data_IF_318091870875
#
_entry.id   IF_318091870875
#
_cell.length_a   1.000
_cell.length_b   1.000
_cell.length_c   1.000
_cell.angle_alpha   90.00
_cell.angle_beta   90.00
_cell.angle_gamma   90.00
#
_symmetry.space_group_name_H-M   'P 1'
#
loop_
_entity.id
_entity.type
_entity.pdbx_description
1 polymer ?
#
# COMPACT_ATOMS: atom_id res chain seq x y z
N UNK A 1 -33.63 37.74 -9.76
CA UNK A 1 -34.19 36.83 -10.91
C UNK A 1 -33.97 36.90 -11.68
N UNK A 2 -33.31 36.38 -12.38
CA UNK A 2 -33.08 35.38 -13.60
C UNK A 2 -32.45 34.23 -13.76
N UNK A 3 -33.13 33.18 -13.90
CA UNK A 3 -32.65 31.79 -14.37
C UNK A 3 -32.01 31.81 -15.53
N UNK A 4 -30.36 31.38 -15.29
CA UNK A 4 -29.75 31.13 -16.67
C UNK A 4 -29.48 29.27 -15.79
N UNK A 5 -30.74 28.58 -16.98
CA UNK A 5 -30.34 26.91 -16.76
C UNK A 5 -29.49 26.80 -18.46
N UNK A 6 -28.29 26.96 -17.91
CA UNK A 6 -27.06 26.26 -18.94
C UNK A 6 -27.55 24.65 -19.59
N UNK A 7 -28.57 24.29 -20.10
CA UNK A 7 -28.59 23.14 -21.27
C UNK A 7 -27.18 22.42 -21.62
N UNK A 8 -26.82 21.95 -20.59
CA UNK A 8 -25.51 21.22 -20.85
C UNK A 8 -25.58 20.03 -22.22
N UNK A 9 -25.60 20.29 -23.44
CA UNK A 9 -25.66 19.11 -24.44
C UNK A 9 -25.50 17.64 -23.72
N UNK A 10 -26.21 17.04 -24.40
CA UNK A 10 -26.64 15.32 -23.74
C UNK A 10 -25.19 14.94 -24.74
N UNK A 11 -24.17 14.30 -24.13
CA UNK A 11 -23.32 13.60 -25.03
C UNK A 11 -23.61 12.38 -25.03
N UNK A 12 -24.85 11.71 -26.13
CA UNK A 12 -24.82 10.81 -26.21
C UNK A 12 -23.76 9.34 -26.43
N UNK A 13 -23.32 8.71 -25.20
CA UNK A 13 -22.21 7.65 -24.87
C UNK A 13 -22.36 7.43 -26.38
N UNK A 14 -22.12 6.67 -27.38
CA UNK A 14 -22.19 5.71 -28.48
C UNK A 14 -21.23 4.37 -27.78
N UNK A 15 -22.73 3.76 -27.52
CA UNK A 15 -22.28 2.40 -27.44
C UNK A 15 -21.10 1.82 -28.13
N UNK A 16 -19.74 1.58 -28.36
CA UNK A 16 -19.37 0.89 -29.14
C UNK A 16 -19.67 -0.50 -28.74
N UNK A 17 -19.10 -1.08 -29.59
CA UNK A 17 -19.57 -3.23 -29.67
C UNK A 17 -18.49 -3.61 -29.06
N UNK A 18 -19.10 -3.92 -28.13
CA UNK A 18 -18.26 -4.73 -26.79
C UNK A 18 -17.50 -5.54 -27.17
N UNK A 19 -16.24 -5.30 -27.35
CA UNK A 19 -15.21 -6.01 -28.04
C UNK A 19 -14.69 -6.88 -26.91
N UNK A 20 -14.24 -8.60 -27.27
CA UNK A 20 -14.42 -9.55 -26.14
C UNK A 20 -13.27 -9.17 -24.74
N UNK A 21 -12.74 -7.97 -25.17
CA UNK A 21 -11.82 -7.97 -23.67
C UNK A 21 -12.59 -6.91 -22.86
N UNK A 22 -13.71 -6.44 -22.98
CA UNK A 22 -14.31 -5.64 -22.26
C UNK A 22 -15.08 -6.12 -21.26
N UNK A 23 -15.65 -7.72 -21.71
CA UNK A 23 -16.07 -8.79 -20.90
C UNK A 23 -15.25 -9.08 -19.30
N UNK A 24 -13.91 -8.94 -20.25
CA UNK A 24 -12.65 -9.88 -18.91
C UNK A 24 -12.59 -8.75 -17.72
N UNK A 25 -12.28 -7.26 -18.33
CA UNK A 25 -12.21 -6.21 -17.29
C UNK A 25 -13.92 -5.89 -16.86
N UNK A 26 -14.93 -5.75 -17.10
CA UNK A 26 -15.82 -5.90 -16.78
C UNK A 26 -16.25 -6.90 -15.45
N UNK A 27 -15.10 -7.74 -15.62
CA UNK A 27 -15.62 -9.02 -14.44
C UNK A 27 -14.74 -8.64 -13.07
N UNK A 28 -13.69 -7.52 -13.54
CA UNK A 28 -12.79 -6.93 -12.20
C UNK A 28 -13.85 -6.03 -11.50
N UNK A 29 -14.94 -5.28 -11.96
CA UNK A 29 -15.55 -4.38 -11.37
C UNK A 29 -16.42 -5.21 -10.12
N UNK A 30 -16.23 -6.56 -9.83
CA UNK A 30 -17.28 -7.38 -9.09
C UNK A 30 -16.27 -6.98 -8.16
N UNK A 31 -16.44 -6.82 -6.56
CA UNK A 31 -15.47 -6.86 -5.67
C UNK A 31 -14.83 -8.31 -5.53
N UNK A 32 -16.23 -8.93 -5.00
CA UNK A 32 -15.78 -11.09 -4.53
C UNK A 32 -15.05 -11.69 -5.77
N UNK A 33 -15.64 -11.41 -7.21
CA UNK A 33 -14.93 -12.12 -8.03
C UNK A 33 -13.41 -11.61 -8.12
N UNK A 34 -13.29 -10.07 -8.09
CA UNK A 34 -11.92 -9.69 -7.94
C UNK A 34 -11.29 -10.16 -6.51
N UNK A 35 -11.23 -9.85 -5.39
CA UNK A 35 -10.78 -11.28 -4.56
C UNK A 35 -10.50 -12.06 -5.07
N UNK A 36 -11.54 -12.99 -5.34
CA UNK A 36 -11.35 -14.79 -5.60
C UNK A 36 -10.13 -14.94 -6.78
N UNK A 37 -10.12 -13.77 -7.67
CA UNK A 37 -9.34 -14.37 -8.90
C UNK A 37 -7.59 -13.56 -8.31
N UNK A 38 -7.54 -12.72 -7.50
CA UNK A 38 -6.60 -12.39 -7.18
C UNK A 38 -6.12 -13.04 -6.45
N UNK A 39 -6.66 -14.02 -4.80
CA UNK A 39 -6.12 -14.79 -4.36
C UNK A 39 -5.70 -16.09 -4.93
N UNK A 40 -6.27 -16.83 -5.70
CA UNK A 40 -6.29 -17.75 -6.99
C UNK A 40 -4.77 -17.90 -7.40
N UNK A 41 -4.59 -16.17 -8.33
CA UNK A 41 -3.10 -16.37 -9.17
C UNK A 41 -2.55 -15.98 -7.75
N UNK A 42 -2.06 -15.04 -6.84
CA UNK A 42 -1.04 -14.93 -5.73
C UNK A 42 -0.67 -16.51 -5.32
N UNK A 43 -1.81 -17.18 -5.03
CA UNK A 43 -1.63 -18.55 -4.23
C UNK A 43 -0.90 -19.27 -5.06
N UNK A 44 -1.31 -19.53 -6.48
CA UNK A 44 -1.10 -20.13 -7.77
C UNK A 44 0.90 -19.63 -8.04
N UNK A 45 1.28 -18.67 -7.97
CA UNK A 45 2.31 -17.38 -7.95
C UNK A 45 3.50 -18.19 -6.91
N UNK A 46 2.69 -18.01 -5.60
CA UNK A 46 3.40 -18.59 -4.23
C UNK A 46 3.58 -19.80 -4.60
N UNK A 47 2.69 -20.65 -4.68
CA UNK A 47 3.01 -22.16 -4.97
C UNK A 47 3.96 -22.36 -6.17
N UNK A 48 4.36 -22.29 -6.90
CA UNK A 48 4.88 -22.17 -8.04
C UNK A 48 6.58 -21.89 -7.54
N UNK A 49 6.62 -20.69 -6.79
CA UNK A 49 8.24 -20.31 -6.67
C UNK A 49 8.70 -20.97 -5.35
N UNK A 50 7.61 -21.64 -4.66
CA UNK A 50 8.10 -22.41 -3.01
C UNK A 50 7.98 -23.87 -3.77
N UNK A 51 7.45 -24.64 -4.90
CA UNK A 51 8.05 -25.63 -5.52
C UNK A 51 9.07 -25.38 -6.02
N UNK A 52 9.46 -24.50 -7.21
CA UNK A 52 11.13 -24.45 -7.54
C UNK A 52 12.05 -24.41 -6.75
N UNK A 53 11.75 -23.69 -5.37
CA UNK A 53 12.86 -23.56 -4.23
C UNK A 53 12.87 -24.82 -3.60
N UNK A 54 11.92 -25.61 -3.77
CA UNK A 54 11.74 -27.00 -2.71
C UNK A 54 11.34 -26.75 -1.22
N UNK A 55 10.83 -25.67 -1.06
CA UNK A 55 10.22 -24.99 0.49
C UNK A 55 8.91 -25.61 0.05
N UNK A 56 8.34 -25.64 1.60
CA UNK A 56 7.10 -26.08 1.99
C UNK A 56 5.98 -25.46 1.97
N UNK A 57 5.37 -25.06 1.55
CA UNK A 57 3.13 -24.09 0.83
C UNK A 57 2.99 -24.15 2.47
N UNK A 58 3.16 -25.31 3.38
CA UNK A 58 2.37 -25.31 4.61
C UNK A 58 3.21 -24.74 5.76
N UNK A 59 4.74 -24.23 5.42
CA UNK A 59 5.31 -23.74 6.90
C UNK A 59 5.28 -22.07 6.84
N UNK A 60 5.27 -21.82 7.77
CA UNK A 60 5.89 -19.81 7.74
C UNK A 60 6.86 -20.24 7.34
N UNK A 61 7.40 -18.38 6.88
CA UNK A 61 8.16 -17.90 6.00
C UNK A 61 9.68 -18.22 7.43
N UNK A 62 10.83 -18.24 6.49
CA UNK A 62 11.77 -17.81 7.59
C UNK A 62 11.52 -16.20 7.95
N UNK A 63 11.21 -15.20 7.63
CA UNK A 63 11.13 -13.82 7.92
C UNK A 63 9.75 -13.66 8.83
N UNK A 64 9.07 -14.74 8.93
CA UNK A 64 7.38 -14.25 9.88
C UNK A 64 7.55 -13.73 10.88
N UNK A 65 8.47 -12.88 11.22
CA UNK A 65 8.75 -12.16 12.46
C UNK A 65 7.20 -11.57 13.49
N UNK A 66 6.43 -11.75 12.22
CA UNK A 66 5.35 -10.74 13.09
C UNK A 66 4.46 -12.13 13.60
N UNK A 67 4.63 -13.46 13.33
CA UNK A 67 4.32 -14.31 14.10
C UNK A 67 4.99 -14.41 15.63
N UNK A 68 5.78 -14.21 15.46
CA UNK A 68 6.39 -14.14 16.74
C UNK A 68 6.50 -13.04 17.84
N UNK A 69 6.14 -11.83 17.07
CA UNK A 69 5.90 -10.65 17.18
C UNK A 69 4.32 -10.88 18.63
N UNK A 70 3.52 -11.41 17.51
CA UNK A 70 1.95 -11.90 18.11
C UNK A 70 1.88 -12.66 19.12
N UNK A 71 3.22 -13.12 19.17
CA UNK A 71 2.88 -14.81 20.35
C UNK A 71 3.57 -14.14 21.40
N UNK A 72 4.85 -12.53 21.02
CA UNK A 72 4.99 -12.64 22.45
C UNK A 72 3.76 -11.24 23.02
N UNK A 73 2.90 -10.84 22.55
CA UNK A 73 2.25 -10.01 22.75
C UNK A 73 1.17 -11.00 23.41
N UNK A 74 0.54 -12.27 23.22
CA UNK A 74 -0.27 -13.31 24.16
C UNK A 74 0.29 -13.29 25.31
N UNK A 75 1.25 -13.55 25.33
CA UNK A 75 2.04 -13.30 27.03
C UNK A 75 2.59 -12.33 27.21
N UNK A 76 1.89 -11.18 27.10
CA UNK A 76 2.09 -10.17 27.51
C UNK A 76 3.81 -9.63 27.90
N UNK A 77 4.78 -9.84 26.46
CA UNK A 77 5.59 -9.04 26.21
C UNK A 77 5.90 -8.59 25.45
N UNK A 78 7.29 -7.65 24.92
CA UNK A 78 7.49 -6.89 24.28
C UNK A 78 8.66 -7.27 23.17
N UNK A 79 9.31 -8.00 23.98
CA UNK A 79 10.13 -8.80 23.45
C UNK A 79 9.74 -9.96 22.79
N UNK A 80 10.61 -10.59 21.40
CA UNK A 80 10.17 -11.65 21.13
C UNK A 80 10.38 -12.81 22.39
N UNK A 81 9.75 -13.83 22.33
CA UNK A 81 9.56 -14.83 23.97
C UNK A 81 10.46 -16.11 22.79
N UNK A 82 9.92 -16.59 21.71
CA UNK A 82 10.85 -17.68 20.73
C UNK A 82 12.17 -16.47 19.69
N UNK A 83 12.89 -17.34 20.06
CA UNK A 83 14.05 -16.33 18.45
C UNK A 83 13.54 -17.34 17.51
N UNK A 84 13.34 -16.62 16.16
CA UNK A 84 13.53 -16.98 14.90
C UNK A 84 14.87 -17.70 14.36
N UNK A 85 15.30 -18.61 13.71
CA UNK A 85 16.57 -19.07 13.66
C UNK A 85 17.05 -18.36 12.57
N UNK A 86 16.19 -17.16 11.71
CA UNK A 86 17.04 -16.02 10.73
C UNK A 86 16.68 -14.93 11.53
N UNK A 87 18.03 -14.15 12.11
CA UNK A 87 18.00 -13.04 12.98
C UNK A 87 18.19 -11.52 12.20
N UNK A 88 18.38 -11.83 11.00
CA UNK A 88 18.94 -10.23 10.09
C UNK A 88 17.55 -9.27 10.54
N UNK A 89 17.31 -8.14 10.34
CA UNK A 89 15.98 -6.90 10.74
C UNK A 89 15.90 -7.07 12.05
N UNK A 90 16.71 -7.68 12.82
CA UNK A 90 16.02 -7.89 14.07
C UNK A 90 16.95 -6.72 15.28
N UNK A 91 16.13 -6.24 16.08
CA UNK A 91 16.98 -5.21 17.26
C UNK A 91 17.12 -5.77 17.93
N UNK A 92 18.83 -5.96 18.61
CA UNK A 92 19.14 -6.23 20.11
C UNK A 92 19.65 -5.56 21.01
N UNK A 93 18.85 -5.35 22.04
CA UNK A 93 18.55 -4.69 23.27
C UNK A 93 18.61 -5.46 24.74
N UNK A 94 19.86 -4.60 25.48
CA UNK A 94 19.42 -5.66 26.66
C UNK A 94 19.77 -7.17 27.28
N UNK A 95 20.35 -7.84 26.06
CA UNK A 95 20.23 -9.35 25.74
C UNK A 95 18.56 -9.59 25.34
N UNK A 96 18.05 -9.05 24.66
CA UNK A 96 16.54 -9.34 24.23
C UNK A 96 16.60 -8.94 22.38
N UNK A 97 15.50 -9.57 21.97
CA UNK A 97 15.33 -9.38 20.44
C UNK A 97 14.16 -8.93 20.26
N UNK A 98 13.85 -7.73 19.78
CA UNK A 98 12.74 -7.07 19.76
C UNK A 98 12.70 -6.92 18.27
N UNK A 99 11.75 -6.48 17.43
CA UNK A 99 10.99 -6.26 16.18
C UNK A 99 10.57 -4.71 16.27
N UNK A 100 11.61 -4.05 15.54
CA UNK A 100 11.50 -2.49 14.96
C UNK A 100 10.73 -2.13 14.60
N UNK A 101 9.65 -2.63 13.39
CA UNK A 101 8.66 -2.44 12.71
C UNK A 101 7.34 -2.49 13.80
N UNK A 102 6.39 -1.37 13.61
CA UNK A 102 5.32 -0.66 14.28
C UNK A 102 4.42 -1.70 14.14
N UNK A 103 3.80 -2.41 15.31
CA UNK A 103 3.11 -3.19 15.87
C UNK A 103 1.70 -3.99 15.21
N UNK A 104 0.93 -3.15 14.15
CA UNK A 104 -0.36 -3.61 13.45
C UNK A 104 -0.51 -4.44 12.71
N UNK A 105 0.37 -5.38 12.32
CA UNK A 105 -0.11 -6.36 11.62
C UNK A 105 0.62 -7.73 12.78
N UNK A 106 1.61 -7.71 13.43
CA UNK A 106 1.35 -8.62 14.83
C UNK A 106 0.38 -8.88 15.36
N UNK A 107 -0.41 -7.55 15.53
CA UNK A 107 -1.76 -7.78 16.27
C UNK A 107 -3.02 -8.24 15.62
N UNK A 108 -3.14 -8.03 13.77
CA UNK A 108 -4.16 -8.85 13.29
C UNK A 108 -3.72 -10.12 13.07
N UNK A 109 -2.48 -10.41 13.31
CA UNK A 109 -2.31 -11.72 13.18
C UNK A 109 -2.46 -12.47 14.71
N UNK A 110 -2.57 -12.65 15.71
CA UNK A 110 -2.66 -12.18 17.53
C UNK A 110 -3.97 -13.47 16.89
N UNK A 111 -5.19 -13.59 16.85
CA UNK A 111 -5.94 -14.32 16.94
C UNK A 111 -5.62 -15.64 16.08
N UNK A 112 -4.92 -15.71 15.28
CA UNK A 112 -4.33 -16.60 14.31
C UNK A 112 -3.05 -17.66 15.14
N UNK A 113 -2.01 -16.98 15.95
CA UNK A 113 -1.53 -17.19 16.12
C UNK A 113 -1.84 -17.79 17.38
N UNK A 114 -2.77 -17.40 18.35
CA UNK A 114 -3.33 -17.89 19.73
C UNK A 114 -3.80 -19.41 19.31
N UNK A 115 -4.29 -19.57 17.82
CA UNK A 115 -5.07 -21.04 17.54
C UNK A 115 -3.92 -21.73 16.76
N UNK A 116 -3.18 -21.52 15.90
CA UNK A 116 -2.23 -22.14 15.08
C UNK A 116 -0.93 -22.44 15.71
N UNK A 117 -0.72 -21.18 17.25
CA UNK A 117 0.76 -20.70 17.14
C UNK A 117 1.78 -20.30 16.28
N UNK A 118 3.09 -19.94 16.84
CA UNK A 118 4.00 -19.42 15.80
C UNK A 118 4.11 -20.09 14.71
N UNK A 119 3.97 -21.37 14.31
CA UNK A 119 4.18 -22.09 12.92
C UNK A 119 3.38 -21.45 12.11
N UNK A 120 2.17 -20.83 12.34
CA UNK A 120 1.24 -20.69 11.62
C UNK A 120 1.85 -20.03 10.38
N UNK A 121 0.84 -20.27 9.04
CA UNK A 121 1.63 -20.49 7.91
C UNK A 121 1.57 -18.32 7.20
N UNK A 122 2.37 -17.58 7.17
CA UNK A 122 1.85 -16.32 7.24
C UNK A 122 1.73 -15.90 5.59
N UNK A 123 1.93 -17.25 4.71
CA UNK A 123 1.72 -16.42 3.15
C UNK A 123 0.62 -16.91 2.96
N UNK A 124 -0.44 -17.74 4.25
CA UNK A 124 -1.70 -17.12 4.01
C UNK A 124 -2.56 -15.75 4.25
N UNK A 125 -1.86 -15.64 5.07
CA UNK A 125 -2.11 -13.98 6.07
C UNK A 125 -1.78 -13.06 4.72
N UNK A 126 -0.92 -13.17 4.40
CA UNK A 126 -0.50 -12.00 3.21
C UNK A 126 -1.25 -12.32 2.04
N UNK A 127 -1.38 -13.65 1.69
CA UNK A 127 -2.23 -13.57 0.01
C UNK A 127 -4.00 -13.29 0.69
N UNK A 128 -4.52 -13.94 1.61
CA UNK A 128 -5.28 -12.71 2.05
C UNK A 128 -5.47 -11.36 1.94
N UNK A 129 -4.87 -10.41 2.94
CA UNK A 129 -4.92 -9.41 2.81
C UNK A 129 -4.68 -8.85 1.50
N UNK A 130 -3.11 -9.28 0.74
CA UNK A 130 -3.45 -8.80 -0.59
C UNK A 130 -4.36 -9.10 -1.68
N UNK A 131 -5.68 -9.77 -1.59
CA UNK A 131 -6.53 -10.50 -2.01
C UNK A 131 -7.63 -9.25 -2.04
N UNK A 132 -7.95 -9.16 -0.51
CA UNK A 132 -8.95 -8.16 0.11
C UNK A 132 -8.60 -6.65 -0.63
N UNK A 133 -7.12 -6.25 -0.71
CA UNK A 133 -7.00 -5.18 -1.30
C UNK A 133 -6.94 -4.98 -2.02
N UNK A 134 -7.42 -6.36 -3.20
CA UNK A 134 -7.82 -6.16 -4.85
C UNK A 134 -9.51 -5.84 -4.82
N UNK A 135 -10.05 -6.37 -4.03
CA UNK A 135 -11.77 -6.21 -4.05
C UNK A 135 -11.84 -4.57 -2.93
N UNK A 136 -10.92 -4.10 -2.08
CA UNK A 136 -11.19 -2.89 -1.65
C UNK A 136 -11.11 -1.56 -2.71
N UNK A 137 -10.34 -1.92 -3.89
CA UNK A 137 -9.69 -1.16 -4.60
C UNK A 137 -11.20 -0.87 -5.59
N UNK A 138 -11.35 -2.02 -6.12
CA UNK A 138 -12.84 -2.66 -6.55
C UNK A 138 -14.35 -1.51 -5.91
N UNK A 139 -14.46 -1.24 -4.88
CA UNK A 139 -15.08 -0.89 -3.95
C UNK A 139 -15.17 0.52 -3.92
N UNK A 140 -13.70 0.99 -3.49
CA UNK A 140 -13.23 2.21 -3.73
C UNK A 140 -13.29 2.80 -5.07
N UNK A 141 -13.48 2.51 -6.36
CA UNK A 141 -13.38 3.01 -7.61
C UNK A 141 -15.14 3.02 -7.98
N UNK A 142 -15.60 2.29 -7.35
CA UNK A 142 -17.22 2.37 -7.58
C UNK A 142 -17.48 3.31 -7.10
N UNK A 143 -17.16 3.12 -5.49
CA UNK A 143 -18.35 4.39 -4.46
C UNK A 143 -17.17 6.04 -5.02
N UNK A 144 -16.33 6.32 -5.28
CA UNK A 144 -15.78 7.38 -6.14
C UNK A 144 -17.08 7.65 -7.28
N UNK A 145 -17.00 6.41 -7.71
CA UNK A 145 -17.77 7.12 -9.22
C UNK A 145 -19.58 7.13 -8.74
N UNK A 146 -19.61 6.74 -8.01
CA UNK A 146 -21.27 7.70 -6.91
C UNK A 146 -21.00 8.74 -6.06
N UNK A 147 -20.04 9.10 -5.49
CA UNK A 147 -19.96 9.94 -4.95
C UNK A 147 -19.50 11.17 -6.30
N UNK A 148 -19.64 11.12 -7.47
CA UNK A 148 -19.26 11.56 -8.73
C UNK A 148 -17.75 12.38 -8.33
N UNK A 149 -16.72 11.95 -7.59
CA UNK A 149 -15.40 11.89 -7.99
C UNK A 149 -15.02 11.62 -8.75
N UNK A 150 -15.19 10.19 -9.55
CA UNK A 150 -14.92 9.55 -10.80
C UNK A 150 -15.64 9.79 -11.57
N UNK A 151 -15.45 9.59 -13.00
CA UNK A 151 -16.13 9.06 -14.31
C UNK A 151 -15.71 8.11 -15.35
N UNK A 152 -15.83 6.82 -14.17
CA UNK A 152 -15.57 5.93 -15.30
C UNK A 152 -16.89 4.56 -15.86
N UNK A 153 -16.13 4.40 -16.94
CA UNK A 153 -17.44 3.20 -17.39
C UNK A 153 -16.85 1.92 -16.61
N UNK A 154 -17.96 0.80 -16.30
CA UNK A 154 -17.91 -0.62 -15.54
C UNK A 154 -16.49 -1.15 -15.83
N UNK A 155 -16.03 -0.89 -17.64
CA UNK A 155 -14.50 -1.43 -17.81
C UNK A 155 -13.31 -0.83 -17.85
N UNK A 156 -13.47 0.29 -17.56
CA UNK A 156 -12.50 1.12 -16.96
C UNK A 156 -12.47 0.88 -15.65
N UNK A 157 -13.52 0.75 -14.79
CA UNK A 157 -13.00 0.20 -13.20
C UNK A 157 -12.24 -0.73 -13.21
N UNK A 158 -12.92 -1.69 -14.10
CA UNK A 158 -12.44 -3.27 -13.91
C UNK A 158 -10.51 -3.33 -13.83
N UNK A 159 -10.66 -2.51 -15.34
CA UNK A 159 -9.41 -2.38 -15.85
C UNK A 159 -8.34 -1.86 -15.00
N UNK A 160 -8.66 -0.88 -13.87
CA UNK A 160 -7.43 -0.56 -13.32
C UNK A 160 -7.91 -1.49 -12.01
N UNK A 161 -8.62 -1.77 -11.55
CA UNK A 161 -8.76 -3.38 -10.68
C UNK A 161 -7.32 -4.20 -11.40
N UNK A 162 -7.86 -4.45 -12.48
CA UNK A 162 -6.96 -5.84 -12.87
C UNK A 162 -5.42 -5.12 -13.13
N UNK A 163 -5.15 -3.99 -13.40
CA UNK A 163 -4.20 -3.16 -13.51
C UNK A 163 -3.34 -3.29 -11.95
N UNK A 164 -4.22 -2.46 -10.90
CA UNK A 164 -3.38 -2.36 -9.48
C UNK A 164 -3.20 -4.18 -9.25
N UNK A 165 -4.01 -4.88 -9.13
CA UNK A 165 -3.81 -6.67 -8.67
C UNK A 165 -2.52 -6.78 -9.22
N UNK A 166 -2.48 -6.64 -11.00
CA UNK A 166 -1.61 -7.68 -11.70
C UNK A 166 -0.36 -7.30 -11.99
N UNK A 167 -0.44 -5.25 -12.25
CA UNK A 167 0.45 -4.71 -13.28
C UNK A 167 0.91 -3.55 -12.46
N UNK A 168 1.05 -3.90 -11.02
CA UNK A 168 1.65 -2.74 -9.93
C UNK A 168 2.59 -3.77 -9.09
N UNK A 169 3.58 -2.87 -8.39
CA UNK A 169 4.44 -3.90 -7.56
C UNK A 169 3.12 -4.36 -6.33
N UNK A 170 2.24 -4.48 -6.23
CA UNK A 170 1.00 -5.36 -5.76
C UNK A 170 1.24 -6.65 -5.90
N UNK A 171 1.45 -7.35 -6.85
CA UNK A 171 1.67 -8.56 -7.85
C UNK A 171 2.87 -8.61 -6.95
N UNK A 172 3.97 -8.19 -7.05
CA UNK A 172 5.63 -8.48 -5.99
C UNK A 172 5.06 -9.34 -4.91
N UNK A 173 4.80 -7.94 -3.69
CA UNK A 173 4.28 -8.18 -2.54
C UNK A 173 3.73 -8.78 -2.04
N UNK A 174 2.48 -9.51 -2.71
CA UNK A 174 1.26 -10.56 -2.37
C UNK A 174 1.72 -12.20 -2.24
N UNK A 175 2.23 -12.79 -2.90
CA UNK A 175 2.94 -13.68 -3.42
C UNK A 175 3.80 -13.90 -2.45
N UNK A 176 4.52 -13.09 -1.94
CA UNK A 176 5.46 -13.74 -1.12
C UNK A 176 5.53 -13.47 0.41
N UNK A 177 5.71 -14.54 1.56
CA UNK A 177 5.07 -14.41 2.83
C UNK A 177 6.80 -13.79 3.19
N UNK A 178 6.61 -12.52 3.94
CA UNK A 178 7.77 -11.64 4.15
C UNK A 178 7.35 -10.71 5.00
N UNK A 179 8.07 -10.42 6.40
CA UNK A 179 7.96 -9.48 7.43
C UNK A 179 7.53 -8.18 6.41
N UNK A 180 8.35 -7.62 5.83
CA UNK A 180 8.80 -6.49 4.59
C UNK A 180 7.24 -6.35 3.85
N UNK A 181 7.20 -7.50 3.51
CA UNK A 181 5.60 -7.11 2.50
C UNK A 181 4.69 -7.21 3.08
N UNK A 182 4.42 -8.34 3.92
CA UNK A 182 3.01 -7.98 5.31
C UNK A 182 3.25 -6.30 5.77
N UNK A 183 4.30 -6.01 6.42
CA UNK A 183 3.91 -4.69 6.66
C UNK A 183 2.97 -3.25 5.46
N UNK A 184 3.80 -3.95 4.35
CA UNK A 184 3.35 -2.84 3.35
C UNK A 184 1.54 -3.02 2.52
N UNK A 185 1.11 -4.82 2.82
CA UNK A 185 -0.35 -4.85 2.31
C UNK A 185 -1.11 -4.29 3.67
N UNK A 186 -0.99 -4.54 4.36
CA UNK A 186 -1.55 -4.28 6.34
C UNK A 186 -1.53 -2.61 6.09
N UNK A 187 -0.43 -2.24 5.87
CA UNK A 187 -0.74 -0.60 5.49
C UNK A 187 -1.53 0.13 4.68
N UNK A 188 -1.45 -0.55 3.20
CA UNK A 188 -2.13 -0.51 2.37
C UNK A 188 -3.59 -0.42 2.62
N UNK A 189 -4.16 -1.77 3.50
CA UNK A 189 -5.30 -1.81 3.55
C UNK A 189 -6.11 -0.99 4.54
N UNK A 190 -5.05 -0.42 4.84
CA UNK A 190 -5.80 0.95 6.43
C UNK A 190 -5.68 2.01 5.26
N UNK A 191 -5.01 1.99 4.23
CA UNK A 191 -5.03 3.51 3.75
C UNK A 191 -6.33 3.60 2.68
N UNK A 192 -6.72 2.32 1.76
CA UNK A 192 -8.04 1.97 1.52
C UNK A 192 -9.15 2.30 2.36
N UNK A 193 -9.17 2.22 3.12
CA UNK A 193 -10.17 1.92 4.30
C UNK A 193 -10.42 3.16 4.87
N UNK A 194 -9.59 4.20 4.62
CA UNK A 194 -9.16 5.81 5.34
C UNK A 194 -9.84 6.40 4.02
N UNK A 195 -9.77 6.17 2.73
CA UNK A 195 -10.25 6.69 1.46
C UNK A 195 -12.12 5.99 1.32
N UNK A 196 -11.95 5.06 1.89
CA UNK A 196 -13.37 4.39 1.57
C UNK A 196 -14.42 4.71 2.70
N UNK A 197 -13.93 5.37 3.94
CA UNK A 197 -14.81 5.90 4.82
C UNK A 197 -15.16 6.74 4.76
N UNK A 198 -14.05 7.87 3.95
CA UNK A 198 -14.20 9.66 3.87
C UNK A 198 -15.40 9.37 2.81
N UNK A 199 -15.25 8.92 1.88
CA UNK A 199 -16.17 8.98 0.44
C UNK A 199 -17.49 7.95 0.85
N UNK A 200 -17.80 7.20 1.56
CA UNK A 200 -18.68 6.40 1.40
C UNK A 200 -19.75 6.29 2.78
N UNK A 201 -19.15 7.08 4.04
CA UNK A 201 -19.96 7.64 5.00
C UNK A 201 -20.24 9.01 5.30
N UNK A 202 -20.84 9.42 6.08
CA UNK A 202 -21.43 10.98 6.71
C UNK A 202 -21.13 11.37 7.71
N UNK A 203 -21.23 12.32 8.14
CA UNK A 203 -21.22 12.96 10.01
C UNK A 203 -20.17 12.49 10.62
N UNK A 204 -20.25 12.27 11.47
CA UNK A 204 -19.07 12.02 12.73
C UNK A 204 -18.51 9.79 12.26
N UNK A 205 -19.50 9.65 11.70
CA UNK A 205 -19.41 8.39 11.48
C UNK A 205 -17.52 8.51 10.42
N UNK A 206 -17.91 9.05 9.61
CA UNK A 206 -16.89 9.24 8.57
C UNK A 206 -15.47 9.45 9.22
N UNK A 207 -15.76 10.20 10.13
CA UNK A 207 -14.31 11.03 10.39
C UNK A 207 -13.95 10.12 11.49
N UNK A 208 -14.75 9.96 12.40
CA UNK A 208 -14.15 8.39 12.87
C UNK A 208 -13.30 7.28 12.56
N UNK A 209 -14.20 6.71 11.88
CA UNK A 209 -13.66 5.53 10.90
C UNK A 209 -12.19 6.16 9.76
N UNK A 210 -12.10 7.62 8.89
CA UNK A 210 -11.07 7.83 9.01
C UNK A 210 -10.12 7.97 9.49
N UNK A 211 -10.08 8.43 10.95
CA UNK A 211 -9.41 8.55 12.12
C UNK A 211 -8.58 7.19 12.37
N UNK A 212 -9.92 6.29 12.48
CA UNK A 212 -9.06 5.17 13.21
C UNK A 212 -8.63 4.19 12.00
N UNK A 213 -8.76 4.23 10.80
CA UNK A 213 -8.18 3.53 9.74
C UNK A 213 -7.09 4.14 9.46
N UNK A 214 -6.27 5.48 9.80
CA UNK A 214 -5.35 6.50 9.54
C UNK A 214 -4.36 6.22 10.65
N UNK A 215 -5.26 5.57 11.93
CA UNK A 215 -4.25 5.40 12.84
C UNK A 215 -3.61 3.68 12.72
N UNK A 216 -4.70 2.89 12.47
CA UNK A 216 -4.14 1.70 11.32
C UNK A 216 -2.90 1.24 10.74
N UNK A 217 -3.07 2.54 9.69
CA UNK A 217 -1.75 2.67 9.04
C UNK A 217 -0.72 3.28 9.50
N UNK A 218 -0.53 4.24 10.47
CA UNK A 218 0.07 4.78 11.18
C UNK A 218 1.33 3.28 12.26
N UNK A 219 0.12 3.19 13.17
CA UNK A 219 0.38 1.80 13.65
C UNK A 219 1.10 0.71 13.00
N UNK A 220 1.17 0.69 11.41
CA UNK A 220 1.71 -0.12 10.52
C UNK A 220 3.25 0.07 9.81
N UNK A 221 3.00 1.67 9.56
CA UNK A 221 4.28 2.40 9.14
C UNK A 221 3.64 3.85 9.49
N UNK A 222 5.08 4.46 10.21
CA UNK A 222 4.43 5.61 10.35
C UNK A 222 4.34 6.53 9.34
N UNK A 223 4.96 6.80 7.79
CA UNK A 223 4.85 7.67 6.84
C UNK A 223 2.92 7.53 6.58
N UNK A 224 2.12 6.09 6.70
CA UNK A 224 1.35 6.26 5.63
C UNK A 224 -0.07 7.25 6.66
N UNK A 225 0.61 7.71 7.63
CA UNK A 225 -0.92 8.81 8.36
C UNK A 225 -0.75 10.19 7.41
N UNK A 226 0.33 10.42 6.18
CA UNK A 226 0.30 11.15 5.48
C UNK A 226 -0.81 11.53 4.66
N UNK A 227 -0.95 10.18 3.99
CA UNK A 227 -1.85 9.78 2.71
C UNK A 227 -3.03 10.55 2.96
N UNK A 228 -2.98 10.71 4.27
CA UNK A 228 -4.43 11.17 4.81
C UNK A 228 -4.86 12.89 4.45
N UNK A 229 -4.17 13.28 3.67
CA UNK A 229 -4.18 15.03 3.21
C UNK A 229 -5.40 14.76 2.79
N UNK A 230 -5.82 13.78 1.22
CA UNK A 230 -6.76 14.07 0.98
C UNK A 230 -8.18 13.38 1.17
N UNK A 231 -8.29 12.48 2.34
CA UNK A 231 -9.49 12.27 2.87
C UNK A 231 -9.40 12.69 3.68
N UNK A 232 -8.97 14.21 4.70
CA UNK A 232 -9.10 15.07 5.32
C UNK A 232 -9.83 16.66 4.79
N UNK A 233 -9.18 16.60 3.61
CA UNK A 233 -9.78 17.83 2.91
C UNK A 233 -10.88 17.33 2.19
N UNK A 234 -11.08 16.42 1.93
CA UNK A 234 -12.17 15.90 1.37
C UNK A 234 -13.19 15.95 2.23
N UNK A 235 -13.44 15.73 3.83
CA UNK A 235 -14.38 15.19 4.53
C UNK A 235 -14.44 17.20 4.96
N UNK A 236 -13.49 17.55 5.22
CA UNK A 236 -13.47 19.41 5.23
C UNK A 236 -14.57 20.35 4.27
N UNK A 237 -14.55 19.97 3.27
CA UNK A 237 -15.14 20.49 2.16
C UNK A 237 -16.86 19.59 2.32
N UNK A 238 -16.69 18.76 2.38
CA UNK A 238 -17.78 17.85 2.21
C UNK A 238 -18.90 18.21 3.53
N UNK A 239 -18.07 18.46 4.84
CA UNK A 239 -19.23 18.88 5.94
C UNK A 239 -19.36 20.32 6.38
N UNK A 240 -18.33 21.18 5.71
CA UNK A 240 -18.18 22.75 5.75
C UNK A 240 -19.38 23.38 5.83
N UNK A 241 -19.97 23.85 7.09
CA UNK A 241 -21.38 24.97 7.06
C UNK A 241 -20.77 25.76 7.90
N UNK A 242 -20.60 27.27 7.45
CA UNK A 242 -20.33 28.50 8.05
C UNK A 242 -21.29 28.23 9.33
N UNK A 243 -22.84 28.42 9.40
CA UNK A 243 -23.13 28.17 10.91
C UNK A 243 -22.84 26.96 11.96
N UNK A 244 -22.58 25.89 11.49
CA UNK A 244 -21.92 24.94 12.33
C UNK A 244 -20.57 24.52 12.16
N UNK A 245 -19.85 25.53 12.52
CA UNK A 245 -18.43 25.81 12.73
C UNK A 245 -18.06 24.51 14.11
N UNK A 246 -19.13 24.82 15.03
CA UNK A 246 -18.48 23.75 16.41
C UNK A 246 -18.91 22.36 16.07
N UNK A 247 -19.93 21.95 15.26
CA UNK A 247 -19.78 20.73 14.85
C UNK A 247 -18.44 20.16 14.07
N UNK A 248 -18.20 20.98 12.98
CA UNK A 248 -17.48 20.57 12.67
C UNK A 248 -15.75 20.64 13.18
N UNK A 249 -15.44 21.39 13.73
CA UNK A 249 -14.35 21.42 15.01
C UNK A 249 -15.01 20.04 15.49
N UNK A 250 -15.68 19.23 16.22
CA UNK A 250 -15.80 18.30 16.95
C UNK A 250 -15.61 17.34 16.15
N UNK A 251 -15.98 16.98 14.62
CA UNK A 251 -15.84 15.99 13.99
C UNK A 251 -14.12 16.03 13.23
N UNK A 252 -13.44 17.00 13.54
CA UNK A 252 -12.08 17.37 13.00
C UNK A 252 -11.54 16.53 14.57
N UNK A 253 -12.09 17.39 15.63
CA UNK A 253 -11.49 16.32 16.69
C UNK A 253 -11.53 14.39 16.96
N UNK A 254 -12.76 14.47 16.18
CA UNK A 254 -13.42 12.89 16.47
C UNK A 254 -12.57 11.96 15.32
N UNK A 255 -11.61 12.60 14.71
CA UNK A 255 -10.75 11.98 13.58
C UNK A 255 -9.17 12.31 14.17
N UNK A 256 -9.00 13.41 14.61
CA UNK A 256 -7.72 13.29 15.46
C UNK A 256 -7.20 12.77 16.21
N UNK A 257 -8.15 12.38 17.36
CA UNK A 257 -8.25 11.62 18.35
C UNK A 257 -7.65 10.28 18.17
N UNK A 258 -8.15 9.49 17.27
CA UNK A 258 -7.40 8.07 17.07
C UNK A 258 -5.89 8.10 16.67
N UNK A 259 -5.93 9.54 15.68
CA UNK A 259 -4.38 9.29 15.16
C UNK A 259 -3.61 9.39 16.04
N UNK A 260 -3.73 10.91 17.58
CA UNK A 260 -2.96 11.18 18.31
C UNK A 260 -3.27 10.13 19.64
N UNK A 261 -3.92 8.97 19.61
CA UNK A 261 -3.68 8.05 20.49
C UNK A 261 -2.84 7.00 20.04
N UNK A 262 -3.04 6.53 19.28
CA UNK A 262 -1.69 5.53 17.66
C UNK A 262 -0.49 6.37 18.25
N UNK A 263 -0.32 7.56 17.73
CA UNK A 263 1.27 7.86 18.35
C UNK A 263 1.73 8.07 19.59
N UNK A 264 1.01 8.02 20.75
CA UNK A 264 1.03 7.86 21.65
C UNK A 264 1.17 6.34 22.35
N UNK A 265 0.53 5.69 21.94
CA UNK A 265 1.05 4.38 22.12
C UNK A 265 2.18 3.99 21.51
N UNK A 266 2.42 3.99 20.26
CA UNK A 266 3.79 4.00 19.60
C UNK A 266 5.06 4.49 20.68
N UNK A 267 4.68 5.45 20.90
CA UNK A 267 5.93 5.98 22.25
C UNK A 267 5.85 5.37 22.80
N UNK A 268 4.60 5.30 23.56
CA UNK A 268 4.88 4.69 24.98
C UNK A 268 5.24 2.93 24.86
N UNK A 269 4.96 1.87 23.91
CA UNK A 269 5.63 1.44 23.18
C UNK A 269 6.99 1.17 22.70
N UNK A 270 7.31 2.32 22.63
CA UNK A 270 9.01 2.65 22.17
C UNK A 270 9.84 2.53 23.61
N UNK A 271 8.97 3.38 24.26
CA UNK A 271 9.67 4.03 25.48
C UNK A 271 9.69 2.31 26.60
N UNK A 272 8.66 1.55 26.68
CA UNK A 272 8.90 0.57 27.23
C UNK A 272 9.65 -0.75 26.87
N UNK A 273 10.60 -0.47 25.20
CA UNK A 273 11.26 -1.45 24.93
C UNK A 273 12.59 -0.95 24.96
N UNK A 274 12.78 0.30 24.97
CA UNK A 274 13.76 0.97 24.64
C UNK A 274 14.56 2.11 25.51
N UNK A 275 13.69 2.45 26.59
CA UNK A 275 13.66 3.82 27.39
C UNK A 275 13.38 4.96 27.00
N UNK A 276 13.01 4.86 25.55
CA UNK A 276 12.88 6.69 24.81
C UNK A 276 11.40 6.47 24.23
N UNK A 277 11.02 7.05 24.07
CA UNK A 277 9.37 7.91 23.44
C UNK A 277 9.92 7.84 21.80
N UNK A 278 11.25 8.09 21.23
CA UNK A 278 11.45 8.46 20.06
C UNK A 278 12.36 6.69 19.81
N UNK A 279 12.95 6.16 20.56
CA UNK A 279 14.05 5.43 19.50
C UNK A 279 13.02 3.83 19.19
N UNK A 280 13.06 3.80 18.20
CA UNK A 280 11.95 2.74 17.74
C UNK A 280 12.78 0.93 17.28
N UNK A 281 14.09 1.74 17.82
CA UNK A 281 15.35 -0.03 18.18
C UNK A 281 15.90 -0.10 16.97
N UNK A 282 16.12 0.77 16.01
CA UNK A 282 16.95 1.07 14.67
C UNK A 282 18.05 1.08 14.81
N UNK A 283 18.85 2.00 15.89
CA UNK A 283 20.20 1.52 16.40
C UNK A 283 20.62 0.68 17.03
N UNK A 284 19.89 -0.24 17.88
CA UNK A 284 20.09 -1.74 17.31
C UNK A 284 20.24 -3.16 16.73
N UNK A 285 19.93 -2.38 15.45
CA UNK A 285 19.05 -3.05 14.34
C UNK A 285 20.61 -4.34 13.73
N UNK A 286 20.13 -5.35 13.76
CA UNK A 286 21.39 -6.43 13.04
C UNK A 286 21.22 -6.14 11.60
N UNK A 287 21.35 -5.44 11.37
CA UNK A 287 21.64 -4.60 9.46
C UNK A 287 22.87 -5.65 8.54
N UNK A 288 22.42 -5.59 7.54
CA UNK A 288 23.21 -5.80 6.59
C UNK A 288 24.47 -5.08 6.30
N UNK A 289 25.59 -6.22 6.22
CA UNK A 289 26.64 -4.83 5.99
C UNK A 289 26.67 -4.40 5.01
N UNK A 290 26.29 -4.22 3.73
CA UNK A 290 25.61 -3.36 3.03
C UNK A 290 25.47 -2.21 3.15
N UNK A 291 24.71 -1.89 4.04
CA UNK A 291 24.10 -1.15 4.81
C UNK A 291 24.62 -0.11 5.92
N UNK A 292 25.70 -0.10 6.79
CA UNK A 292 25.98 -0.32 7.85
C UNK A 292 27.00 1.07 8.02
N UNK A 293 28.21 0.82 6.70
CA UNK A 293 29.15 1.91 6.66
C UNK A 293 27.69 3.18 6.23
N UNK A 294 27.12 3.46 5.44
CA UNK A 294 26.03 4.66 5.28
C UNK A 294 25.43 5.23 6.26
N UNK A 295 24.85 4.12 6.81
CA UNK A 295 23.86 4.34 8.35
C UNK A 295 24.87 4.84 9.06
N UNK A 296 25.78 4.05 9.38
CA UNK A 296 27.11 5.10 10.35
C UNK A 296 27.00 6.65 10.02
N UNK A 297 27.58 6.85 8.32
CA UNK A 297 28.17 8.15 8.33
C UNK A 297 26.85 8.99 7.79
N UNK A 298 25.33 8.64 7.69
CA UNK A 298 24.53 9.38 7.21
C UNK A 298 23.64 9.20 8.01
N UNK A 299 23.30 8.29 8.70
CA UNK A 299 21.52 7.95 9.68
C UNK A 299 20.70 6.94 8.56
N UNK A 300 19.62 7.05 8.58
CA UNK A 300 18.46 6.51 8.27
C UNK A 300 17.66 7.53 7.49
N UNK A 301 17.94 8.80 7.71
CA UNK A 301 17.40 9.66 6.88
C UNK A 301 18.18 10.49 6.12
N UNK A 302 18.41 10.73 5.13
CA UNK A 302 19.44 11.75 4.73
C UNK A 302 19.36 12.68 2.73
N UNK A 303 19.09 13.31 2.60
CA UNK A 303 19.26 13.75 1.30
C UNK A 303 20.45 13.05 0.55
N UNK A 304 21.26 12.47 1.01
CA UNK A 304 22.80 11.73 0.53
C UNK A 304 22.14 10.56 -0.53
N UNK A 305 20.85 9.99 0.25
CA UNK A 305 20.21 8.81 -0.31
C UNK A 305 19.02 9.25 -1.68
N UNK A 306 19.05 10.41 -1.85
CA UNK A 306 17.58 10.87 -2.74
C UNK A 306 17.76 10.46 -3.94
N UNK A 307 19.12 10.82 -4.68
CA UNK A 307 19.46 10.30 -6.03
C UNK A 307 19.67 8.91 -6.54
N UNK A 308 20.30 8.13 -5.32
CA UNK A 308 20.08 6.87 -5.85
C UNK A 308 18.52 6.35 -5.45
N UNK A 309 17.51 6.49 -4.35
CA UNK A 309 16.36 6.18 -4.17
C UNK A 309 15.43 6.67 -5.73
N UNK A 310 15.25 8.03 -5.87
CA UNK A 310 15.06 8.55 -6.84
C UNK A 310 15.00 7.95 -8.47
N UNK A 311 16.40 7.48 -8.80
CA UNK A 311 16.92 6.13 -9.78
C UNK A 311 16.08 4.92 -10.22
N UNK A 312 16.15 4.44 -8.60
CA UNK A 312 15.39 2.96 -8.50
C UNK A 312 13.85 3.09 -8.75
N UNK A 313 13.74 3.84 -8.05
CA UNK A 313 11.95 3.95 -7.95
C UNK A 313 11.21 4.69 -9.31
N UNK A 314 11.84 6.05 -10.34
CA UNK A 314 11.33 6.64 -10.97
C UNK A 314 11.84 6.12 -12.49
N UNK A 315 12.73 6.04 -12.60
CA UNK A 315 13.82 5.66 -14.03
C UNK A 315 14.22 4.48 -14.24
N UNK A 316 14.68 3.65 -13.58
CA UNK A 316 15.66 2.18 -13.87
C UNK A 316 14.85 1.40 -14.24
N UNK A 317 15.31 0.44 -15.01
CA UNK A 317 14.67 -0.38 -16.23
C UNK A 317 15.26 -1.59 -15.69
N UNK A 318 14.84 -2.61 -14.96
CA UNK A 318 15.34 -3.73 -14.51
C UNK A 318 15.49 -4.76 -15.12
N UNK A 319 14.90 -4.86 -16.75
CA UNK A 319 15.19 -5.54 -17.33
C UNK A 319 16.33 -5.63 -18.62
N UNK A 320 16.78 -3.80 -18.73
CA UNK A 320 17.99 -3.73 -19.33
C UNK A 320 19.42 -3.71 -18.09
N UNK A 321 19.00 -3.66 -17.01
CA UNK A 321 19.93 -3.61 -15.77
C UNK A 321 19.76 -4.82 -14.86
N UNK A 322 20.80 -6.50 -15.63
CA UNK A 322 20.27 -7.44 -15.22
C UNK A 322 20.78 -7.46 -13.86
N UNK A 323 22.35 -6.87 -13.42
CA UNK A 323 22.56 -6.92 -12.28
C UNK A 323 22.40 -6.37 -11.14
N UNK A 324 21.35 -5.01 -11.42
CA UNK A 324 20.53 -4.97 -10.35
C UNK A 324 19.26 -4.93 -10.62
N UNK A 325 18.91 -6.05 -10.56
CA UNK A 325 17.09 -6.54 -11.61
C UNK A 325 16.53 -6.59 -10.08
N UNK A 326 17.17 -6.68 -8.99
CA UNK A 326 16.45 -6.71 -7.59
C UNK A 326 16.77 -5.12 -6.82
N UNK A 327 17.11 -4.03 -7.33
CA UNK A 327 17.13 -3.21 -6.73
C UNK A 327 16.00 -2.27 -6.52
N UNK A 328 15.04 -2.65 -7.42
CA UNK A 328 14.12 -1.48 -7.67
C UNK A 328 13.15 -1.75 -9.06
N UNK A 329 12.83 -0.83 -9.89
CA UNK A 329 12.10 -0.41 -10.72
C UNK A 329 11.43 0.75 -11.34
N UNK A 330 11.38 1.92 -12.10
CA UNK A 330 10.87 2.48 -12.69
C UNK A 330 9.39 2.49 -12.31
N UNK A 331 8.16 3.11 -11.43
CA UNK A 331 7.15 3.06 -11.78
C UNK A 331 6.19 3.20 -12.74
N UNK A 332 7.01 4.13 -13.76
CA UNK A 332 5.94 4.77 -14.64
C UNK A 332 6.41 3.36 -15.78
N UNK A 333 7.82 3.28 -15.70
CA UNK A 333 7.78 2.23 -16.99
C UNK A 333 7.62 0.99 -16.99
N UNK A 334 7.35 0.62 -15.50
CA UNK A 334 6.58 -1.00 -15.10
C UNK A 334 5.03 -1.03 -15.26
N UNK A 335 4.62 0.08 -14.99
CA UNK A 335 3.54 0.42 -14.67
C UNK A 335 2.86 1.75 -15.34
N UNK A 336 2.54 1.82 -16.63
CA UNK A 336 3.08 2.64 -17.77
C UNK A 336 1.47 3.50 -17.62
N UNK A 337 0.63 2.53 -17.30
CA UNK A 337 -1.07 3.65 -17.06
C UNK A 337 -0.83 4.33 -15.79
N UNK A 338 0.15 4.64 -15.09
CA UNK A 338 0.65 5.49 -13.80
C UNK A 338 0.77 6.70 -14.57
N UNK A 339 0.69 6.57 -15.62
CA UNK A 339 0.95 8.02 -16.75
C UNK A 339 -0.23 8.66 -16.75
N UNK A 340 -1.38 8.34 -17.00
CA UNK A 340 -2.51 9.30 -17.04
C UNK A 340 -2.74 9.81 -15.89
N UNK A 341 -1.88 9.54 -14.96
CA UNK A 341 -2.19 10.37 -13.41
C UNK A 341 -1.77 11.45 -13.57
N UNK A 342 -0.75 12.27 -14.95
CA UNK A 342 -0.50 13.73 -15.17
C UNK A 342 -1.54 13.94 -15.97
N UNK A 343 -1.86 13.60 -16.45
CA UNK A 343 -3.13 13.93 -17.40
C UNK A 343 -4.53 14.05 -15.99
N UNK A 344 -5.08 13.29 -15.18
CA UNK A 344 -5.83 13.46 -13.72
C UNK A 344 -5.12 14.83 -13.30
N UNK A 345 -3.75 15.04 -12.99
CA UNK A 345 -3.26 16.34 -12.58
C UNK A 345 -3.48 17.58 -12.67
N UNK A 346 -3.61 17.80 -14.35
CA UNK A 346 -3.79 18.49 -15.43
C UNK A 346 -5.41 19.20 -15.67
N UNK A 347 -6.22 18.02 -16.40
CA UNK A 347 -7.66 17.69 -16.41
C UNK A 347 -9.08 17.59 -14.98
N UNK A 348 -8.25 16.92 -13.83
CA UNK A 348 -9.02 16.78 -13.11
C UNK A 348 -10.18 17.08 -12.46
N UNK A 349 -11.14 17.31 -12.37
CA UNK A 349 -11.70 17.82 -11.44
C UNK A 349 -12.81 17.61 -10.27
N UNK A 350 -13.08 17.87 -9.16
CA UNK A 350 -12.98 19.24 -9.06
C UNK A 350 -11.26 19.11 -8.71
N UNK A 351 -10.66 21.06 -8.82
CA UNK A 351 -9.41 21.29 -9.17
C UNK A 351 -8.93 21.01 -7.39
N UNK A 352 -9.28 21.11 -6.27
CA UNK A 352 -8.47 20.44 -4.65
C UNK A 352 -8.09 19.47 -4.62
N UNK A 353 -9.51 18.95 -5.45
CA UNK A 353 -9.29 17.10 -5.15
C UNK A 353 -7.69 16.92 -6.14
N UNK A 354 -7.61 16.78 -7.19
CA UNK A 354 -5.93 17.07 -8.09
C UNK A 354 -5.19 17.67 -7.17
N UNK A 355 -5.28 18.80 -6.46
CA UNK A 355 -4.09 19.39 -5.75
C UNK A 355 -3.75 18.42 -4.58
N UNK A 356 -5.24 18.10 -3.58
CA UNK A 356 -5.11 17.22 -2.35
C UNK A 356 -4.22 15.89 -2.40
N UNK A 357 -4.60 15.62 -3.58
CA UNK A 357 -3.99 13.76 -4.53
C UNK A 357 -2.53 13.53 -4.24
N UNK A 358 -2.44 14.57 -5.02
CA UNK A 358 -0.43 15.85 -5.41
C UNK A 358 -0.18 15.52 -4.39
N UNK A 359 -0.50 16.67 -3.39
CA UNK A 359 -0.04 16.99 -2.06
C UNK A 359 -0.01 15.19 -1.02
N UNK A 360 -1.13 14.76 -0.81
CA UNK A 360 -0.70 13.20 -0.25
C UNK A 360 0.23 12.41 -0.66
N UNK A 361 0.70 12.53 -2.28
CA UNK A 361 1.64 12.07 -2.45
C UNK A 361 3.10 12.05 -2.57
N UNK A 362 3.02 13.11 -2.80
CA UNK A 362 4.38 14.62 -2.60
C UNK A 362 4.68 14.43 -0.95
N UNK A 363 3.97 14.20 -0.27
CA UNK A 363 4.65 14.39 1.48
C UNK A 363 4.98 12.94 1.79
N UNK A 364 3.82 11.39 1.36
CA UNK A 364 4.22 10.24 1.38
C UNK A 364 5.68 9.79 0.74
N UNK A 365 6.29 10.31 -0.37
CA UNK A 365 7.07 10.25 -1.25
C UNK A 365 8.67 10.99 -0.55
N UNK A 366 8.41 11.67 0.53
CA UNK A 366 9.65 12.29 0.99
C UNK A 366 10.14 11.44 1.81
N UNK A 367 9.74 10.95 2.81
CA UNK A 367 10.58 9.96 3.68
C UNK A 367 11.08 8.45 3.08
N UNK A 368 10.15 8.45 1.83
CA UNK A 368 10.85 7.31 0.88
C UNK A 368 11.64 7.28 0.20
N UNK A 369 11.86 8.63 -0.26
CA UNK A 369 12.85 9.53 -1.15
C UNK A 369 14.36 9.50 -0.27
N UNK A 370 14.38 9.70 1.04
CA UNK A 370 15.00 9.62 2.11
C UNK A 370 15.71 8.79 2.16
N UNK A 371 15.05 7.60 2.81
CA UNK A 371 15.16 6.62 3.65
C UNK A 371 16.46 5.67 3.02
N UNK A 372 17.58 5.44 3.69
CA UNK A 372 18.64 4.47 3.76
C UNK A 372 18.24 3.22 2.94
N UNK A 373 18.30 3.12 1.22
CA UNK A 373 18.71 1.74 0.81
C UNK A 373 16.99 2.21 0.44
N UNK A 374 16.99 1.23 -1.14
CA UNK A 374 15.90 1.65 -2.28
C UNK A 374 14.41 0.79 -1.66
N UNK A 375 15.03 0.21 -0.18
CA UNK A 375 14.09 -1.17 -0.49
C UNK A 375 15.06 -2.74 -1.11
N UNK A 376 15.79 -2.48 -1.14
CA UNK A 376 16.88 -3.87 -1.36
C UNK A 376 16.10 -5.29 -1.52
N UNK A 377 16.53 -5.65 -2.13
CA UNK A 377 15.79 -7.20 -3.17
C UNK A 377 14.89 -7.11 -3.29
N UNK A 378 14.18 -5.94 -4.03
CA UNK A 378 12.87 -5.69 -4.86
C UNK A 378 12.93 -5.75 -5.94
N UNK A 379 11.66 -5.82 -6.33
CA UNK A 379 11.13 -6.09 -8.13
C UNK A 379 9.84 -5.17 -8.14
N UNK A 380 10.17 -4.13 -9.12
CA UNK A 380 9.45 -2.86 -8.93
C UNK A 380 9.50 -1.61 -7.22
N UNK A 381 8.87 -0.98 -7.85
CA UNK A 381 9.60 0.32 -6.72
C UNK A 381 8.05 -0.05 -5.11
N UNK A 382 8.48 -0.90 -4.30
CA UNK A 382 7.83 -1.45 -3.50
C UNK A 382 7.29 -0.72 -2.70
N UNK A 383 8.28 0.53 -2.19
CA UNK A 383 7.62 1.50 -1.25
C UNK A 383 6.41 2.94 -2.10
N UNK A 384 6.62 2.64 -3.36
CA UNK A 384 5.30 3.59 -3.82
C UNK A 384 4.10 2.83 -4.27
N UNK A 385 3.90 1.64 -2.90
CA UNK A 385 2.93 1.42 -2.99
C UNK A 385 1.82 2.35 -1.53
N UNK A 386 2.81 3.02 -0.64
CA UNK A 386 2.30 3.71 0.00
C UNK A 386 1.83 5.20 -0.45
N UNK A 387 1.72 5.38 -1.48
CA UNK A 387 1.07 6.11 -1.98
C UNK A 387 0.41 6.07 -3.35
N UNK A 388 -0.38 4.54 -3.69
CA UNK A 388 -0.26 4.08 -4.86
C UNK A 388 -2.13 4.37 -4.90
N UNK A 389 -2.99 4.86 -3.43
CA UNK A 389 -4.40 4.99 -3.34
C UNK A 389 -4.44 6.47 -4.07
N UNK A 390 -4.03 7.69 -3.95
CA UNK A 390 -3.92 8.42 -4.11
C UNK A 390 -3.45 8.53 -5.44
N UNK A 391 -2.36 8.03 -6.05
CA UNK A 391 -2.35 8.28 -7.18
C UNK A 391 -3.21 7.52 -8.21
N UNK A 392 -4.22 6.47 -7.96
CA UNK A 392 -5.12 5.28 -8.57
C UNK A 392 -6.03 5.99 -8.72
N UNK A 393 -5.99 7.01 -7.97
CA UNK A 393 -7.12 8.13 -8.32
C UNK A 393 -6.91 9.23 -9.17
N UNK A 394 -5.81 9.80 -9.41
CA UNK A 394 -5.37 10.83 -9.92
C UNK A 394 -5.52 10.24 -11.44
N UNK A 395 -4.37 9.32 -11.47
CA UNK A 395 -4.93 7.64 -12.87
C UNK A 395 -6.17 8.04 -13.41
N UNK A 396 -6.91 7.35 -12.50
CA UNK A 396 -8.06 7.23 -12.94
C UNK A 396 -9.20 8.54 -13.32
N UNK A 397 -9.10 9.89 -12.66
CA UNK A 397 -8.86 11.08 -13.50
C UNK A 397 -9.06 11.24 -14.46
N UNK A 398 -7.43 10.68 -15.31
CA UNK A 398 -6.60 11.16 -16.28
C UNK A 398 -7.25 9.43 -17.03
N UNK A 399 -7.39 8.73 -16.93
CA UNK A 399 -8.42 7.71 -18.17
C UNK A 399 -9.02 8.50 -19.05
N UNK A 400 -10.06 8.90 -18.94
CA UNK A 400 -10.96 9.25 -20.03
C UNK A 400 -10.18 10.12 -21.25
N UNK A 401 -9.34 10.46 -21.06
CA UNK A 401 -8.28 11.15 -22.10
C UNK A 401 -7.50 10.19 -22.82
N UNK A 402 -7.70 9.04 -22.45
CA UNK A 402 -6.76 8.01 -23.57
C UNK A 402 -7.59 6.88 -24.04
N UNK A 403 -6.83 6.37 -25.33
CA UNK A 403 -7.85 5.63 -26.38
C UNK A 403 -7.70 3.95 -25.21
N UNK A 404 -9.09 3.89 -25.27
CA UNK A 404 -9.01 1.99 -24.33
C UNK A 404 -8.16 1.11 -25.04
N UNK A 405 -7.74 1.17 -26.40
CA UNK A 405 -7.21 -0.08 -26.77
C UNK A 405 -5.66 0.37 -26.50
N UNK A 406 -5.25 1.20 -25.87
CA UNK A 406 -4.42 1.56 -25.20
C UNK A 406 -4.03 1.66 -23.79
N UNK A 407 -4.85 2.03 -23.03
CA UNK A 407 -5.02 1.25 -21.58
C UNK A 407 -5.29 -0.14 -21.58
N UNK A 408 -5.66 -1.12 -22.56
CA UNK A 408 -5.52 -2.13 -22.63
C UNK A 408 -4.18 -2.73 -22.31
N UNK A 409 -3.43 -2.57 -23.85
CA UNK A 409 -2.55 -2.96 -24.11
C UNK A 409 -1.66 -2.35 -22.84
N UNK A 410 -1.32 -1.15 -21.89
CA UNK A 410 -0.21 -0.97 -21.58
C UNK A 410 -0.70 -1.70 -20.11
N UNK A 411 -2.11 -2.25 -20.07
CA UNK A 411 -2.31 -3.54 -18.30
C UNK A 411 -1.44 -4.60 -18.88
N UNK A 412 -1.65 -4.83 -20.32
CA UNK A 412 -0.80 -6.54 -20.53
C UNK A 412 0.86 -6.36 -20.57
N UNK A 413 1.31 -5.15 -21.16
CA UNK A 413 2.55 -5.19 -20.91
C UNK A 413 2.59 -4.98 -19.04
N UNK A 414 1.94 -4.58 -18.30
CA UNK A 414 2.74 -4.57 -17.03
C UNK A 414 2.20 -5.19 -16.37
N UNK A 415 1.21 -6.77 -16.51
CA UNK A 415 1.26 -7.60 -16.08
C UNK A 415 2.43 -8.78 -16.76
N UNK A 416 2.69 -8.46 -18.00
CA UNK A 416 4.28 -8.98 -18.05
C UNK A 416 5.36 -9.11 -17.21
N UNK A 417 5.69 -7.92 -16.79
CA UNK A 417 6.81 -7.15 -16.30
C UNK A 417 6.37 -7.64 -15.00
N UNK A 418 5.47 -7.85 -13.93
CA UNK A 418 5.28 -8.21 -12.89
C UNK A 418 5.05 -9.24 -12.56
N UNK A 419 4.91 -10.20 -13.62
CA UNK A 419 4.49 -11.81 -13.77
C UNK A 419 6.04 -12.16 -13.59
N UNK A 420 6.99 -11.91 -14.88
CA UNK A 420 8.36 -12.35 -15.23
C UNK A 420 9.14 -11.76 -13.56
N UNK A 421 9.24 -9.99 -13.11
CA UNK A 421 9.66 -9.92 -12.21
C UNK A 421 9.78 -10.09 -10.81
N UNK A 422 8.52 -10.69 -10.61
CA UNK A 422 7.86 -11.41 -8.96
C UNK A 422 8.73 -12.77 -9.28
N UNK A 423 8.04 -13.65 -10.08
CA UNK A 423 8.88 -14.96 -10.41
C UNK A 423 10.36 -14.55 -10.03
N UNK A 424 11.20 -14.17 -10.98
CA UNK A 424 12.46 -14.07 -10.79
C UNK A 424 13.17 -13.44 -8.82
N UNK A 425 12.40 -12.33 -9.24
CA UNK A 425 12.63 -12.03 -7.93
C UNK A 425 12.27 -13.14 -6.57
N UNK A 426 11.20 -14.08 -6.20
CA UNK A 426 10.73 -15.58 -5.91
C UNK A 426 12.08 -16.01 -5.48
N UNK A 427 12.55 -16.19 -6.86
CA UNK A 427 13.92 -17.09 -7.14
C UNK A 427 15.03 -16.43 -6.22
N UNK A 428 15.38 -15.87 -6.77
CA UNK A 428 16.86 -14.80 -6.14
C UNK A 428 16.28 -14.72 -4.28
N UNK A 429 15.14 -14.23 -4.03
CA UNK A 429 15.05 -14.30 -2.19
C UNK A 429 15.33 -15.13 -1.89
N UNK A 430 14.94 -16.72 -2.03
CA UNK A 430 15.13 -18.08 -1.55
C UNK A 430 16.26 -18.52 -1.94
N UNK A 431 17.37 -18.17 -2.97
CA UNK A 431 18.61 -18.64 -3.13
C UNK A 431 19.69 -18.27 -2.32
N UNK A 432 19.15 -16.82 -1.95
CA UNK A 432 20.26 -16.06 -1.18
C UNK A 432 20.45 -16.67 0.57
N UNK A 433 19.52 -17.83 0.57
CA UNK A 433 19.03 -18.15 1.92
C UNK A 433 20.12 -19.69 1.70
#
# INVERSE_FOLDING_TARGET
MTNFEATLPDVQIQEIPKKWYGRIFEFFDNPLASVALAFIIYAGMSYRILTIMHLSIFKASYAAYFNYLADAFLHGQLNLRLIPDYLLDLSLFNGNYYLYWSPMPAILMMPFIAIFGVGFNDYIFILGIGAINVGLIAVLLKKACQAHILELTKMQRGLLVAFFAFGTVHMTLAPIGRVWFTGQLVGFFFTVLAYLAAISLVGFRAWVLTGLALAGALLTRNELVLVGVWPAVYLLIKHYDRRKLWRLAGMVVSSALPILLAVAALGVYNYLRFGSFLDNGIPYHRMSVNFQADYIRYGLFNLYYLPTNFFYEFIAYPFLDPDHFVMGGSLFLLSPIFLAAFWGIVKGKPRWSTIALTFSIMLTAIPILLLMGTGWIQFGPRYTLDFTVPLLILTAMGLPYWKQSILVLLTLISWVHFLVGTYYLGIVIYRGI
#
